data_IF_543082865747
#
_entry.id   IF_543082865747
#
_cell.length_a   1.000
_cell.length_b   1.000
_cell.length_c   1.000
_cell.angle_alpha   90.00
_cell.angle_beta   90.00
_cell.angle_gamma   90.00
#
_symmetry.space_group_name_H-M   'P 1'
#
loop_
_entity.id
_entity.type
_entity.pdbx_description
1 polymer ?
#
# COMPACT_ATOMS: atom_id res chain seq x y z
N UNK A 1 13.89 -16.08 7.75
CA UNK A 1 13.20 -16.67 6.87
C UNK A 1 13.05 -15.93 5.53
N UNK A 2 13.04 -14.45 5.86
CA UNK A 2 12.64 -14.20 4.72
C UNK A 2 13.48 -11.95 4.74
N UNK A 3 14.47 -11.38 3.58
CA UNK A 3 14.45 -10.32 3.25
C UNK A 3 13.70 -9.89 2.18
N UNK A 4 13.08 -8.84 1.82
CA UNK A 4 13.21 -7.95 1.08
C UNK A 4 12.92 -6.68 1.64
N UNK A 5 11.85 -5.75 0.18
CA UNK A 5 12.24 -4.19 -0.02
C UNK A 5 10.62 -3.97 -0.80
N UNK A 6 10.08 -2.89 0.36
CA UNK A 6 8.48 -2.19 -0.19
C UNK A 6 9.08 -0.75 -0.74
N UNK A 7 7.40 -0.28 -1.02
CA UNK A 7 7.60 1.03 -1.21
C UNK A 7 8.37 0.84 -2.71
N UNK A 8 9.42 2.53 -2.75
CA UNK A 8 9.99 2.83 -3.55
C UNK A 8 11.08 2.42 -4.18
N UNK A 9 12.00 1.51 -3.06
CA UNK A 9 13.23 0.94 -3.22
C UNK A 9 12.57 -0.19 -3.72
N UNK A 10 11.36 -0.66 -3.04
CA UNK A 10 10.97 -2.30 -4.27
C UNK A 10 10.62 -2.12 -5.24
N UNK A 11 10.13 -0.86 -5.70
CA UNK A 11 10.11 -0.89 -7.00
C UNK A 11 11.57 0.17 -8.07
N UNK A 12 12.50 0.07 -7.47
CA UNK A 12 13.34 0.85 -8.27
C UNK A 12 13.03 2.43 -8.93
N UNK A 13 12.25 3.12 -7.80
CA UNK A 13 11.58 4.36 -7.84
C UNK A 13 12.41 4.97 -6.50
N UNK A 14 13.11 4.85 -5.88
CA UNK A 14 13.37 5.69 -4.89
C UNK A 14 14.37 6.71 -4.95
N UNK A 15 14.41 7.86 -4.19
CA UNK A 15 14.97 9.32 -4.45
C UNK A 15 16.11 9.18 -2.79
N UNK A 16 16.61 10.39 -3.06
CA UNK A 16 17.60 10.57 -1.77
C UNK A 16 17.04 10.78 -0.73
N UNK A 17 15.80 10.96 -0.59
CA UNK A 17 14.63 11.18 0.59
C UNK A 17 13.48 10.40 0.29
N UNK A 18 13.96 9.24 -0.17
CA UNK A 18 12.49 8.21 0.16
C UNK A 18 13.26 6.74 1.48
N UNK A 19 12.18 6.99 2.53
CA UNK A 19 12.11 5.55 2.96
C UNK A 19 12.33 4.46 2.65
N UNK A 20 13.25 3.72 3.32
CA UNK A 20 13.67 2.44 3.16
C UNK A 20 12.74 1.68 3.82
N UNK A 21 11.66 0.84 3.05
CA UNK A 21 11.03 -0.39 3.41
C UNK A 21 11.35 -1.57 3.54
N UNK A 22 12.03 -1.96 4.63
CA UNK A 22 12.60 -2.98 4.41
C UNK A 22 11.64 -4.04 5.11
N UNK A 23 11.40 -5.34 5.01
CA UNK A 23 10.59 -6.22 5.22
C UNK A 23 11.30 -7.41 5.79
N UNK A 24 11.46 -7.97 7.05
CA UNK A 24 12.48 -8.63 7.79
C UNK A 24 11.10 -9.88 8.60
N UNK A 25 11.26 -11.39 8.07
CA UNK A 25 10.73 -11.99 8.15
C UNK A 25 11.88 -13.45 9.17
N UNK A 26 11.21 -13.24 10.15
CA UNK A 26 11.86 -14.50 11.15
C UNK A 26 10.82 -15.94 11.19
N UNK A 27 12.27 -16.92 11.61
CA UNK A 27 10.89 -17.96 11.55
C UNK A 27 10.37 -18.07 12.98
N UNK A 28 11.23 -17.90 14.17
CA UNK A 28 10.28 -17.02 15.14
C UNK A 28 10.57 -15.80 15.51
N UNK A 29 9.85 -14.74 15.78
CA UNK A 29 10.11 -13.62 16.50
C UNK A 29 9.26 -13.29 17.87
N UNK A 30 10.66 -12.63 18.89
CA UNK A 30 10.34 -12.36 20.07
C UNK A 30 10.05 -11.10 20.33
N UNK A 31 9.49 -10.56 21.74
CA UNK A 31 10.08 -9.36 22.29
C UNK A 31 11.70 -9.01 22.43
N UNK A 32 12.62 -10.05 22.56
CA UNK A 32 14.04 -9.80 22.75
C UNK A 32 14.69 -9.51 21.08
N UNK A 33 13.91 -10.02 19.93
CA UNK A 33 14.43 -9.48 18.53
C UNK A 33 14.34 -8.09 18.25
N UNK A 34 13.29 -7.82 18.98
CA UNK A 34 12.56 -5.74 18.86
C UNK A 34 14.28 -5.59 18.64
N UNK A 35 14.24 -5.38 20.65
CA UNK A 35 15.57 -4.98 21.14
C UNK A 35 16.46 -4.95 20.05
N UNK A 36 17.05 -6.43 19.72
CA UNK A 36 18.28 -6.55 18.49
C UNK A 36 18.61 -5.90 17.67
N UNK A 37 17.00 -5.95 16.90
CA UNK A 37 16.69 -5.20 15.59
C UNK A 37 17.37 -3.65 15.80
N UNK A 38 16.22 -3.20 17.01
CA UNK A 38 16.66 -1.95 17.10
C UNK A 38 18.39 -1.44 17.65
N UNK A 39 18.56 -2.28 18.10
CA UNK A 39 19.94 -1.93 18.70
C UNK A 39 21.08 -2.47 17.03
N UNK A 40 20.83 -3.09 16.06
CA UNK A 40 21.27 -3.06 14.94
C UNK A 40 21.02 -1.91 14.39
N UNK A 41 19.50 -1.40 14.00
CA UNK A 41 19.34 -0.51 13.14
C UNK A 41 20.29 0.98 14.01
N UNK A 42 20.49 1.28 15.29
CA UNK A 42 20.69 2.39 15.29
C UNK A 42 22.31 2.91 14.96
N UNK A 43 23.08 1.35 14.57
CA UNK A 43 24.52 1.46 13.94
C UNK A 43 24.55 1.84 12.54
N UNK A 44 23.50 1.48 11.80
CA UNK A 44 23.24 1.84 10.40
C UNK A 44 23.06 3.15 10.18
N UNK A 45 24.21 3.60 8.86
CA UNK A 45 23.89 4.52 8.40
C UNK A 45 22.57 5.21 7.92
N UNK A 46 21.73 6.33 7.88
CA UNK A 46 20.36 7.02 7.07
C UNK A 46 19.56 6.21 8.03
N UNK A 47 19.68 5.86 9.72
CA UNK A 47 18.67 5.31 10.68
C UNK A 47 16.87 6.25 10.63
N UNK A 48 17.55 7.19 10.09
CA UNK A 48 15.81 7.82 10.22
C UNK A 48 15.02 7.65 9.06
N UNK A 49 15.67 7.32 8.21
CA UNK A 49 14.87 7.02 6.64
C UNK A 49 14.63 5.24 6.83
N UNK A 50 15.27 4.48 7.62
CA UNK A 50 14.67 2.89 7.77
C UNK A 50 13.48 2.92 8.47
N UNK A 51 12.52 2.40 7.43
CA UNK A 51 11.31 1.86 8.49
C UNK A 51 10.59 0.57 7.81
N UNK A 52 9.95 -0.19 7.77
CA UNK A 52 8.99 -1.23 7.19
C UNK A 52 8.37 -2.02 8.43
N UNK A 53 8.19 -4.15 7.67
CA UNK A 53 7.79 -4.71 8.56
C UNK A 53 8.20 -5.87 8.88
N UNK A 54 8.64 -5.72 10.58
CA UNK A 54 9.24 -7.20 10.97
C UNK A 54 8.22 -8.18 11.60
N UNK A 55 8.00 -9.19 11.14
CA UNK A 55 7.50 -10.25 11.87
C UNK A 55 7.94 -11.72 11.81
N UNK A 56 7.35 -12.88 12.58
CA UNK A 56 7.67 -14.07 12.55
C UNK A 56 6.68 -14.73 11.21
N UNK A 57 7.25 -15.89 10.83
CA UNK A 57 7.10 -16.90 9.54
C UNK A 57 5.56 -16.81 10.01
N UNK A 58 5.44 -17.36 11.42
CA UNK A 58 3.71 -17.88 11.73
C UNK A 58 3.03 -16.77 11.99
N UNK A 59 2.91 -15.66 12.43
CA UNK A 59 2.44 -14.06 12.57
C UNK A 59 2.14 -14.28 11.18
N UNK A 60 2.82 -14.03 9.96
CA UNK A 60 2.20 -13.66 8.90
C UNK A 60 1.91 -14.78 7.82
N UNK A 61 1.76 -16.02 8.28
CA UNK A 61 1.10 -16.92 7.39
C UNK A 61 -0.81 -17.43 8.39
N UNK A 62 -0.75 -16.57 9.04
CA UNK A 62 -1.86 -16.03 10.23
C UNK A 62 -2.46 -14.93 9.74
N UNK A 63 -2.01 -13.82 8.83
CA UNK A 63 -2.10 -12.28 9.16
C UNK A 63 -3.41 -12.55 7.85
N UNK A 64 -4.61 -12.07 8.11
CA UNK A 64 -5.71 -11.36 7.24
C UNK A 64 -4.98 -11.44 5.97
N UNK A 65 -5.98 -12.57 5.06
CA UNK A 65 -5.42 -12.87 3.52
C UNK A 65 -5.75 -11.05 2.91
N UNK A 66 -6.78 -10.73 3.13
CA UNK A 66 -7.02 -9.16 2.59
C UNK A 66 -5.90 -8.47 2.13
N UNK A 67 -5.19 -8.15 3.35
CA UNK A 67 -3.53 -7.73 3.75
C UNK A 67 -2.75 -8.30 3.08
N UNK A 68 -2.36 -9.32 2.91
CA UNK A 68 -1.10 -10.26 2.15
C UNK A 68 -1.33 -9.92 0.87
N UNK A 69 -2.15 -9.86 0.07
CA UNK A 69 -2.59 -9.71 -1.31
C UNK A 69 -1.08 -8.20 -1.39
N UNK A 70 -1.46 -6.87 -1.04
CA UNK A 70 -0.57 -5.67 -1.12
C UNK A 70 0.60 -6.04 -0.32
N UNK A 71 0.45 -6.76 0.39
CA UNK A 71 2.37 -6.76 0.92
C UNK A 71 3.25 -8.29 0.19
N UNK A 72 2.79 -8.87 -0.61
CA UNK A 72 3.30 -10.03 -1.36
C UNK A 72 3.55 -9.30 -2.93
N UNK A 73 2.59 -8.67 -3.61
CA UNK A 73 3.05 -8.19 -4.58
C UNK A 73 3.68 -6.70 -4.43
N UNK A 74 3.80 -6.01 -3.22
CA UNK A 74 4.27 -4.66 -3.45
C UNK A 74 5.74 -5.25 -2.90
N UNK A 75 6.27 -6.10 -2.20
CA UNK A 75 6.97 -7.05 -1.54
C UNK A 75 8.23 -7.47 -2.94
N UNK A 76 9.58 -6.83 -2.61
CA UNK A 76 10.69 -7.12 -4.09
C UNK A 76 11.51 -8.07 -3.16
N UNK A 77 11.65 -9.62 -3.28
CA UNK A 77 12.75 -10.35 -2.34
C UNK A 77 14.24 -9.87 -2.39
N UNK A 78 14.90 -10.10 -1.41
CA UNK A 78 16.57 -9.80 -1.08
C UNK A 78 16.82 -11.11 -1.13
N UNK A 79 16.44 -11.94 0.17
CA UNK A 79 16.66 -13.47 0.45
C UNK A 79 15.02 -14.21 0.51
N UNK A 80 15.41 -15.06 0.50
CA UNK A 80 14.27 -15.95 0.45
C UNK A 80 12.63 -15.95 -0.47
N UNK A 81 11.85 -16.93 -0.16
CA UNK A 81 10.46 -16.70 -0.57
C UNK A 81 9.53 -16.02 0.19
N UNK A 82 8.21 -15.58 -0.05
CA UNK A 82 6.92 -15.11 0.08
C UNK A 82 6.11 -15.72 -0.49
N UNK A 83 6.24 -17.12 -1.59
CA UNK A 83 4.92 -17.88 -1.88
C UNK A 83 4.28 -18.84 -1.62
N UNK A 84 4.34 -19.03 0.07
CA UNK A 84 3.93 -19.77 0.63
C UNK A 84 2.20 -19.02 0.87
N UNK A 85 2.50 -17.61 0.58
CA UNK A 85 1.40 -16.99 1.15
C UNK A 85 0.16 -16.79 0.13
N UNK A 86 0.92 -16.89 -1.32
CA UNK A 86 0.24 -17.03 -2.45
C UNK A 86 -1.09 -18.59 -2.56
N UNK A 87 -1.51 -19.30 -1.31
CA UNK A 87 -2.26 -20.40 -1.13
C UNK A 87 -3.03 -20.02 -0.51
N UNK A 88 -2.78 -18.21 0.54
CA UNK A 88 -4.29 -17.95 1.75
C UNK A 88 -4.31 -16.57 0.87
N UNK A 89 -3.79 -16.63 -0.63
CA UNK A 89 -4.55 -14.88 -1.24
C UNK A 89 -5.64 -15.84 -2.35
N UNK A 90 -7.05 -15.77 -1.76
CA UNK A 90 -8.22 -15.71 -2.91
C UNK A 90 -8.90 -14.83 -3.44
N UNK A 91 -9.72 -15.40 -4.79
CA UNK A 91 -10.72 -13.73 -4.56
C UNK A 91 -11.17 -13.42 -3.87
N UNK A 92 -11.83 -14.33 -2.88
CA UNK A 92 -12.31 -13.17 -1.57
C UNK A 92 -11.64 -12.37 -0.58
N UNK A 93 -10.11 -12.59 -1.08
CA UNK A 93 -9.10 -11.91 -0.19
C UNK A 93 -9.00 -10.59 -0.49
N UNK A 94 -9.13 -10.81 -1.83
CA UNK A 94 -9.08 -9.70 -3.19
C UNK A 94 -10.55 -8.72 -3.03
N UNK A 95 -11.66 -9.20 -3.42
CA UNK A 95 -12.87 -8.78 -2.86
C UNK A 95 -12.76 -8.20 -1.48
N UNK A 96 -12.10 -8.76 -0.58
CA UNK A 96 -12.34 -8.12 1.03
C UNK A 96 -10.98 -6.89 0.97
N UNK A 97 -9.66 -6.94 0.20
CA UNK A 97 -8.89 -5.59 0.64
C UNK A 97 -9.57 -4.54 -0.70
N UNK A 98 -9.99 -4.68 -1.68
CA UNK A 98 -10.72 -3.69 -2.07
C UNK A 98 -12.06 -3.11 -1.94
N UNK A 99 -12.84 -3.95 -1.20
CA UNK A 99 -14.03 -3.60 0.28
C UNK A 99 -13.16 -2.93 0.97
N UNK A 100 -12.12 -3.39 1.92
CA UNK A 100 -12.17 -2.58 3.45
C UNK A 100 -11.39 -1.36 2.97
N UNK A 101 -10.17 -1.31 1.84
CA UNK A 101 -9.90 -0.06 1.06
C UNK A 101 -10.40 1.06 0.65
N UNK A 102 -11.69 0.50 0.20
CA UNK A 102 -12.75 1.71 -0.09
C UNK A 102 -13.54 2.09 1.11
N UNK A 103 -13.84 1.62 2.42
CA UNK A 103 -14.28 1.93 3.37
C UNK A 103 -13.62 2.79 3.93
N UNK A 104 -12.49 2.85 4.36
CA UNK A 104 -11.24 3.17 5.26
C UNK A 104 -11.12 4.53 3.86
N UNK A 105 -11.00 4.67 2.58
CA UNK A 105 -11.23 5.79 2.05
C UNK A 105 -12.07 6.49 2.00
N UNK A 106 -13.37 6.17 2.36
CA UNK A 106 -14.70 7.44 1.78
C UNK A 106 -15.28 7.44 3.78
N UNK A 107 -14.42 6.60 4.73
CA UNK A 107 -14.83 7.31 5.94
C UNK A 107 -13.26 8.49 5.85
N UNK A 108 -12.34 7.93 5.53
CA UNK A 108 -10.64 8.96 5.99
C UNK A 108 -11.22 10.70 5.23
N UNK A 109 -12.30 10.46 4.32
CA UNK A 109 -12.31 11.28 3.09
C UNK A 109 -13.82 12.48 3.64
N UNK A 110 -14.86 11.77 3.96
CA UNK A 110 -15.59 12.36 5.22
C UNK A 110 -14.93 13.09 6.18
N UNK A 111 -14.24 12.24 7.43
CA UNK A 111 -13.54 13.01 8.25
C UNK A 111 -12.85 14.28 8.02
N UNK A 112 -12.15 13.95 7.19
CA UNK A 112 -11.03 15.03 6.23
C UNK A 112 -12.07 16.28 5.97
N UNK A 113 -12.99 16.14 5.15
CA UNK A 113 -13.61 17.24 4.46
C UNK A 113 -14.42 18.04 6.06
N UNK A 114 -15.08 17.44 6.80
CA UNK A 114 -15.66 17.50 7.62
C UNK A 114 -14.95 18.75 9.23
N UNK A 115 -13.54 17.46 9.19
CA UNK A 115 -12.86 18.19 10.79
C UNK A 115 -11.59 18.54 10.59
N UNK A 116 -10.39 18.03 9.25
CA UNK A 116 -9.12 18.11 9.60
C UNK A 116 -8.58 19.13 8.24
N UNK A 117 -9.55 19.28 7.47
CA UNK A 117 -9.61 19.83 6.10
C UNK A 117 -7.56 19.90 5.53
N UNK A 118 -7.00 19.13 6.11
CA UNK A 118 -5.73 18.37 5.87
C UNK A 118 -5.30 17.93 4.13
N UNK A 119 -4.06 18.98 3.53
CA UNK A 119 -3.81 18.69 2.24
C UNK A 119 -3.07 17.60 2.54
N UNK A 120 -2.13 17.06 3.60
CA UNK A 120 -1.67 15.91 3.68
C UNK A 120 -2.44 14.54 3.59
N UNK A 121 -3.37 14.54 4.72
CA UNK A 121 -4.14 13.53 5.17
C UNK A 121 -5.30 13.26 3.54
N UNK A 122 -5.21 14.01 2.76
CA UNK A 122 -5.88 14.00 1.46
C UNK A 122 -4.56 13.09 0.58
N UNK A 123 -3.73 13.62 0.41
CA UNK A 123 -2.32 12.75 -0.36
C UNK A 123 -1.98 11.48 0.45
N UNK A 124 -2.41 10.94 1.50
CA UNK A 124 -2.49 9.64 2.39
C UNK A 124 -3.81 9.24 1.42
N UNK A 125 -4.63 9.69 1.64
CA UNK A 125 -5.84 8.78 1.36
C UNK A 125 -6.30 8.40 -0.05
N UNK A 126 -5.45 9.47 -1.24
CA UNK A 126 -4.92 8.84 -3.02
C UNK A 126 -3.86 8.36 -2.97
N UNK A 127 -2.93 8.01 -2.29
CA UNK A 127 -2.20 7.29 -1.75
C UNK A 127 -2.35 5.84 -1.88
N UNK A 128 -3.96 5.73 -0.31
CA UNK A 128 -4.02 4.12 -0.28
C UNK A 128 -5.40 4.00 -1.64
N UNK A 129 -5.99 4.96 -2.08
CA UNK A 129 -6.80 4.66 -3.12
C UNK A 129 -6.06 4.39 -4.58
N UNK A 130 -4.43 4.56 -4.86
CA UNK A 130 -3.97 4.36 -5.60
C UNK A 130 -3.87 2.82 -5.46
N UNK A 131 -3.69 2.09 -4.26
CA UNK A 131 -3.02 0.70 -3.77
C UNK A 131 -5.01 -0.15 -4.36
N UNK A 132 -5.51 0.30 -3.67
CA UNK A 132 -7.37 -0.85 -3.85
C UNK A 132 -7.19 -0.17 -5.56
N UNK A 133 -7.09 0.54 -6.43
CA UNK A 133 -7.13 0.36 -7.65
C UNK A 133 -6.18 -0.45 -8.33
N UNK A 134 -4.66 -1.10 -7.62
CA UNK A 134 -4.15 -2.14 -8.10
C UNK A 134 -4.73 -3.20 -7.77
N UNK A 135 -5.41 -3.57 -7.10
CA UNK A 135 -6.12 -4.50 -6.54
C UNK A 135 -7.46 -4.92 -7.76
N UNK A 136 -7.80 -3.54 -7.96
CA UNK A 136 -9.09 -3.71 -9.04
C UNK A 136 -8.67 -4.59 -10.32
N UNK A 137 -7.74 -3.99 -10.73
CA UNK A 137 -6.82 -4.35 -12.07
C UNK A 137 -6.28 -5.79 -11.85
N UNK A 138 -5.63 -5.81 -10.78
CA UNK A 138 -5.43 -7.64 -10.54
C UNK A 138 -6.89 -8.19 -10.58
N UNK A 139 -7.59 -8.04 -9.78
CA UNK A 139 -8.65 -9.05 -10.52
C UNK A 139 -9.46 -8.44 -11.85
N UNK A 140 -9.46 -8.20 -12.35
CA UNK A 140 -10.07 -7.60 -14.09
C UNK A 140 -9.24 -8.62 -14.55
N UNK A 141 -7.65 -8.76 -14.42
CA UNK A 141 -6.82 -8.83 -15.47
C UNK A 141 -5.94 -10.21 -15.06
N UNK A 142 -5.48 -10.82 -13.69
CA UNK A 142 -4.43 -11.30 -13.25
C UNK A 142 -3.25 -10.85 -13.09
N UNK A 143 -2.81 -9.51 -13.84
CA UNK A 143 -1.85 -9.28 -13.42
C UNK A 143 -1.59 -7.90 -12.69
N UNK A 144 -0.68 -7.95 -11.81
CA UNK A 144 -0.12 -7.13 -10.81
C UNK A 144 1.19 -6.05 -11.64
N UNK A 145 0.31 -4.93 -11.41
CA UNK A 145 0.89 -3.57 -11.73
C UNK A 145 2.08 -2.89 -10.43
N UNK A 146 2.98 -3.14 -10.21
CA UNK A 146 3.84 -2.15 -9.30
C UNK A 146 4.04 -0.89 -9.46
N UNK A 147 4.38 -0.16 -10.86
CA UNK A 147 4.53 0.81 -10.83
C UNK A 147 3.37 1.58 -11.26
N UNK A 148 3.05 3.12 -10.59
CA UNK A 148 1.75 3.94 -10.49
C UNK A 148 1.66 4.59 -11.97
N UNK A 149 2.74 4.87 -12.62
CA UNK A 149 3.30 5.48 -14.08
C UNK A 149 2.64 4.15 -15.03
N UNK A 150 3.21 2.91 -14.97
CA UNK A 150 2.47 1.83 -15.72
C UNK A 150 1.11 1.57 -15.34
N UNK A 151 0.50 1.60 -14.67
CA UNK A 151 -0.85 1.68 -14.03
C UNK A 151 -2.10 2.10 -14.96
N UNK A 152 -1.72 3.88 -14.45
CA UNK A 152 -1.94 4.90 -15.11
C UNK A 152 -2.13 4.59 -16.66
N UNK A 153 -1.45 3.70 -17.47
CA UNK A 153 -1.79 3.90 -19.05
C UNK A 153 -2.61 2.53 -19.22
N UNK A 154 -3.45 1.53 -18.03
CA UNK A 154 -3.95 0.20 -17.86
C UNK A 154 -5.30 0.20 -17.78
N UNK A 155 -5.53 1.04 -16.89
CA UNK A 155 -6.73 1.23 -16.11
C UNK A 155 -7.95 1.90 -16.87
N UNK A 156 -9.45 1.69 -16.47
CA UNK A 156 -9.97 2.74 -17.00
C UNK A 156 -10.27 4.10 -16.33
N UNK A 157 -11.03 4.75 -17.49
CA UNK A 157 -11.00 6.18 -16.78
C UNK A 157 -11.48 6.74 -15.88
N UNK A 158 -11.95 5.87 -14.78
CA UNK A 158 -12.40 6.18 -13.42
C UNK A 158 -11.20 5.58 -12.97
N UNK A 159 -10.57 5.31 -12.64
CA UNK A 159 -9.39 4.43 -12.21
C UNK A 159 -8.47 5.65 -12.66
N UNK A 160 -8.12 5.60 -13.87
CA UNK A 160 -7.46 6.73 -14.47
C UNK A 160 -6.71 8.03 -13.44
N UNK A 161 -8.18 8.83 -13.28
CA UNK A 161 -8.50 9.86 -12.43
C UNK A 161 -7.64 9.79 -10.87
N UNK A 162 -8.03 8.71 -10.32
CA UNK A 162 -7.48 8.47 -8.90
C UNK A 162 -5.83 8.28 -9.45
N UNK A 163 -5.43 7.39 -10.16
CA UNK A 163 -4.11 7.40 -10.03
C UNK A 163 -3.28 8.66 -10.63
N UNK A 164 -3.69 9.47 -12.26
CA UNK A 164 -3.12 10.79 -11.91
C UNK A 164 -3.38 11.88 -10.77
N UNK A 165 -4.48 11.67 -10.43
CA UNK A 165 -4.43 12.95 -9.12
C UNK A 165 -3.14 12.38 -7.43
N UNK A 166 -3.52 10.81 -7.67
CA UNK A 166 -1.80 10.37 -6.79
C UNK A 166 -0.62 10.80 -7.13
N UNK A 167 -0.37 10.52 -8.09
CA UNK A 167 1.07 11.02 -9.12
C UNK A 167 0.93 12.70 -9.18
N UNK A 168 -0.08 13.39 -9.40
CA UNK A 168 0.13 14.95 -9.63
C UNK A 168 0.26 15.25 -7.96
N UNK A 169 -0.34 14.72 -6.81
CA UNK A 169 0.22 15.25 -5.48
C UNK A 169 1.55 14.93 -4.97
N UNK A 170 1.86 14.11 -5.33
CA UNK A 170 3.20 13.05 -5.18
C UNK A 170 4.55 14.00 -5.68
N UNK A 171 4.12 14.75 -6.99
CA UNK A 171 4.67 15.42 -7.81
C UNK A 171 5.22 16.82 -6.68
N UNK A 172 3.95 17.45 -5.96
CA UNK A 172 4.13 18.38 -5.22
C UNK A 172 3.33 19.17 -6.19
N UNK A 173 2.18 19.38 -7.14
CA UNK A 173 1.26 19.96 -7.95
C UNK A 173 0.16 20.56 -7.20
N UNK A 174 -0.39 21.52 -7.85
CA UNK A 174 -1.38 22.09 -6.83
C UNK A 174 -2.79 20.93 -6.59
N UNK A 175 -3.14 21.75 -5.04
CA UNK A 175 -4.13 20.80 -4.81
C UNK A 175 -5.50 21.83 -4.50
N UNK A 176 -6.60 21.22 -5.09
CA UNK A 176 -8.05 21.47 -5.22
C UNK A 176 -8.39 20.64 -4.51
N UNK A 177 -8.22 21.13 -2.85
CA UNK A 177 -8.77 20.03 -1.70
C UNK A 177 -10.39 20.04 -1.95
N UNK A 178 -11.40 20.66 -2.28
CA UNK A 178 -12.52 20.66 -2.34
C UNK A 178 -13.24 20.04 -3.75
N UNK A 179 -12.48 19.85 -5.10
CA UNK A 179 -12.41 18.79 -5.92
C UNK A 179 -11.77 17.54 -5.65
N UNK A 180 -10.81 17.77 -5.60
CA UNK A 180 -10.47 16.26 -5.73
C UNK A 180 -10.76 15.39 -4.00
N UNK A 181 -11.27 16.12 -3.11
CA UNK A 181 -11.88 15.05 -1.96
C UNK A 181 -13.40 14.86 -2.50
N UNK A 182 -13.80 15.79 -3.43
CA UNK A 182 -15.36 14.96 -4.14
C UNK A 182 -15.13 14.06 -4.87
N UNK A 183 -14.12 13.97 -5.64
CA UNK A 183 -13.55 12.85 -6.87
C UNK A 183 -13.37 11.77 -5.90
N UNK A 184 -12.85 11.55 -5.01
CA UNK A 184 -12.01 10.41 -4.25
C UNK A 184 -13.49 10.04 -3.14
N UNK A 185 -14.35 10.86 -2.67
CA UNK A 185 -15.47 10.25 -1.74
C UNK A 185 -16.31 9.70 -3.08
N UNK A 186 -16.67 10.50 -4.14
CA UNK A 186 -17.80 9.75 -5.23
C UNK A 186 -17.02 8.34 -5.59
N UNK A 187 -15.80 8.37 -5.71
CA UNK A 187 -14.76 7.00 -6.48
C UNK A 187 -15.09 5.97 -5.07
N UNK A 188 -15.23 6.15 -3.74
CA UNK A 188 -14.86 5.46 -2.66
C UNK A 188 -16.64 4.82 -2.38
N UNK A 189 -17.29 5.38 -2.37
CA UNK A 189 -18.94 5.32 -2.53
C UNK A 189 -19.33 4.28 -3.49
N UNK A 190 -18.60 4.20 -5.06
CA UNK A 190 -18.84 3.72 -6.15
C UNK A 190 -18.49 2.35 -5.51
N UNK A 191 -17.29 1.85 -5.53
CA UNK A 191 -16.83 0.80 -4.40
C UNK A 191 -17.49 0.06 -3.55
N UNK A 192 -17.44 0.91 -2.36
CA UNK A 192 -18.59 0.23 -1.53
C UNK A 192 -19.95 0.16 -1.88
N UNK A 193 -20.75 0.84 -2.50
CA UNK A 193 -22.03 0.14 -3.08
C UNK A 193 -22.11 -1.42 -4.38
N UNK A 194 -20.61 -1.01 -5.21
CA UNK A 194 -21.05 -2.49 -6.03
C UNK A 194 -21.41 -3.74 -5.11
N UNK A 195 -22.05 -4.58 -5.31
CA UNK A 195 -22.62 -6.11 -4.88
C UNK A 195 -21.90 -6.62 -5.76
N UNK A 196 -20.74 -7.31 -5.71
CA UNK A 196 -20.46 -8.22 -6.44
C UNK A 196 -20.71 -9.70 -6.09
#
# INVERSE_FOLDING_TARGET
WFVGLQGSYGRGEATETSDIDVVVILDEFTAQDIQAYNAMLDILPNRELICGFVSGKKELLNWEPSDLFQFYHDTTPIKGSLDELLGLIDEAAIDRAIKIGACNIYHGCVHNMLHEKSDEILKGLYKAASFVVQAIYFQETGCYVKSQKDLLQKVSDEERCIVENFLSLKNGDKIDFHEMSTVLFEWSKKWIGNKR
#
